data_IF_343901213436
#
_entry.id   IF_343901213436
#
_cell.length_a   1.000
_cell.length_b   1.000
_cell.length_c   1.000
_cell.angle_alpha   90.00
_cell.angle_beta   90.00
_cell.angle_gamma   90.00
#
_symmetry.space_group_name_H-M   'P 1'
#
loop_
_entity.id
_entity.type
_entity.pdbx_description
1 polymer ?
#
# COMPACT_ATOMS: atom_id res chain seq x y z
N UNK A 1 1.64 -0.50 14.70
CA UNK A 1 1.28 -2.61 14.46
C UNK A 1 0.56 -3.41 15.37
N UNK A 2 -0.15 -4.41 14.88
CA UNK A 2 -0.60 -5.32 15.99
C UNK A 2 0.54 -5.66 17.02
N UNK A 3 1.83 -5.66 16.76
CA UNK A 3 2.79 -6.41 17.34
C UNK A 3 3.26 -5.42 18.73
N UNK A 4 2.51 -3.95 18.81
CA UNK A 4 2.95 -3.08 19.65
C UNK A 4 4.20 -2.23 19.10
N UNK A 5 4.37 -2.27 17.85
CA UNK A 5 5.47 -1.37 17.24
C UNK A 5 4.86 -0.23 16.16
N UNK A 6 5.92 0.57 15.98
CA UNK A 6 5.49 1.50 15.23
C UNK A 6 6.43 1.10 13.88
N UNK A 7 5.51 0.93 12.77
CA UNK A 7 5.57 0.56 11.00
C UNK A 7 5.94 1.44 10.47
N UNK A 8 6.19 1.42 9.15
CA UNK A 8 6.56 2.58 8.16
C UNK A 8 7.36 1.65 6.61
N UNK A 9 7.23 2.80 6.16
CA UNK A 9 8.45 2.54 4.87
C UNK A 9 8.99 3.64 4.46
N UNK A 10 9.56 2.92 3.71
CA UNK A 10 11.34 3.80 3.19
C UNK A 10 10.74 4.07 1.40
N UNK A 11 10.91 4.85 0.97
CA UNK A 11 10.94 5.38 -0.68
C UNK A 11 12.42 5.45 -1.11
N UNK A 12 12.82 5.54 -2.24
CA UNK A 12 13.79 5.50 -3.22
C UNK A 12 14.92 5.91 -2.40
N UNK A 13 15.05 6.82 -2.12
CA UNK A 13 16.79 7.63 -1.04
C UNK A 13 17.21 6.57 0.18
N UNK A 14 16.04 5.70 0.16
CA UNK A 14 16.42 4.80 1.70
C UNK A 14 16.81 5.47 2.65
N UNK A 15 17.32 5.20 3.68
CA UNK A 15 18.03 5.46 4.61
C UNK A 15 19.38 4.91 5.54
N UNK A 16 20.39 5.09 6.50
CA UNK A 16 21.35 4.59 7.03
C UNK A 16 20.74 5.03 8.63
N UNK A 17 20.53 4.01 9.85
CA UNK A 17 20.55 3.90 10.87
C UNK A 17 21.66 2.97 11.00
N UNK A 18 23.03 3.45 12.35
CA UNK A 18 24.55 2.92 12.91
C UNK A 18 24.75 2.05 12.17
N UNK A 19 25.05 2.39 11.24
CA UNK A 19 25.92 1.84 9.75
C UNK A 19 24.94 0.81 8.84
N UNK A 20 23.85 0.22 9.39
CA UNK A 20 22.67 -0.56 8.42
C UNK A 20 21.94 0.33 7.35
N UNK A 21 22.32 -0.03 6.42
CA UNK A 21 21.20 0.48 5.38
C UNK A 21 20.30 0.10 4.89
N UNK A 22 18.91 0.89 4.88
CA UNK A 22 17.83 0.60 5.05
C UNK A 22 17.11 0.98 3.28
N UNK A 23 17.09 0.18 2.49
CA UNK A 23 16.32 0.26 1.02
C UNK A 23 14.85 0.28 1.03
N UNK A 24 14.47 0.57 -0.31
CA UNK A 24 12.64 0.55 -0.45
C UNK A 24 12.09 -0.63 0.26
N UNK A 25 11.20 -0.38 1.01
CA UNK A 25 10.34 -1.17 1.49
C UNK A 25 9.79 -1.01 3.38
N UNK A 26 9.54 -1.79 3.90
CA UNK A 26 8.89 -1.75 5.06
C UNK A 26 9.79 -2.04 6.45
N UNK A 27 9.75 -1.03 7.39
CA UNK A 27 10.47 -1.21 8.89
C UNK A 27 9.72 -1.06 9.70
N UNK A 28 9.79 -0.81 10.97
CA UNK A 28 9.23 -1.43 12.26
C UNK A 28 10.45 -1.02 13.23
N UNK A 29 9.81 -0.30 14.00
CA UNK A 29 10.70 0.21 15.63
C UNK A 29 9.68 0.41 17.10
N UNK A 30 10.55 0.00 17.83
CA UNK A 30 9.70 -0.08 19.23
C UNK A 30 9.37 1.58 19.59
N UNK A 31 8.57 1.73 20.39
CA UNK A 31 7.95 3.08 20.73
C UNK A 31 9.45 4.17 21.46
N UNK A 32 10.09 3.00 21.88
CA UNK A 32 11.14 3.79 22.59
C UNK A 32 12.64 3.86 21.69
N UNK A 33 11.98 3.66 20.19
CA UNK A 33 13.31 3.76 19.17
C UNK A 33 14.51 2.83 19.62
N UNK A 34 14.38 1.92 20.60
CA UNK A 34 15.45 1.66 20.89
C UNK A 34 16.00 -0.06 19.89
N UNK A 35 15.19 -0.38 19.31
CA UNK A 35 15.50 -1.07 18.07
C UNK A 35 14.29 -0.68 16.79
N UNK A 36 15.26 -0.77 15.51
CA UNK A 36 14.99 -0.86 13.93
C UNK A 36 14.99 -1.71 13.29
N UNK A 37 14.23 -2.63 13.16
CA UNK A 37 14.27 -3.28 12.07
C UNK A 37 13.95 -3.29 10.51
N UNK A 38 14.43 -3.38 9.84
CA UNK A 38 14.08 -3.90 7.90
C UNK A 38 13.38 -5.06 7.82
N UNK A 39 12.50 -5.23 7.47
CA UNK A 39 11.11 -6.29 6.92
C UNK A 39 11.23 -7.13 5.91
N UNK A 40 10.90 -6.00 4.98
CA UNK A 40 10.43 -6.06 3.75
C UNK A 40 11.22 -5.45 2.59
N UNK A 41 11.70 -5.49 1.53
CA UNK A 41 12.11 -5.22 0.12
C UNK A 41 11.22 -5.32 -0.61
N UNK A 42 10.85 -4.29 -1.13
CA UNK A 42 9.67 -3.97 -1.88
C UNK A 42 10.97 -3.58 -3.30
N UNK A 43 10.46 -3.11 -4.38
CA UNK A 43 11.42 -2.62 -5.58
C UNK A 43 10.82 -1.78 -6.22
N UNK A 44 9.99 -0.89 -5.62
CA UNK A 44 10.09 0.35 -5.96
C UNK A 44 9.64 1.15 -5.03
N UNK A 45 9.59 2.95 -4.87
CA UNK A 45 9.84 4.23 -4.22
C UNK A 45 7.77 3.43 -3.46
N UNK A 46 8.22 3.04 -2.33
CA UNK A 46 7.34 2.93 -1.08
C UNK A 46 6.38 3.89 -0.78
N UNK A 47 4.94 3.72 -0.88
CA UNK A 47 4.31 4.38 -1.00
C UNK A 47 2.99 4.51 0.28
N UNK A 48 2.55 3.24 0.49
CA UNK A 48 1.84 2.80 1.36
C UNK A 48 2.02 1.02 1.99
N UNK A 49 1.31 0.95 3.13
CA UNK A 49 1.58 -0.45 3.93
C UNK A 49 0.42 -0.55 4.23
N UNK A 50 0.04 -2.07 4.78
CA UNK A 50 -1.41 -2.12 5.43
C UNK A 50 -0.98 -3.28 5.72
N UNK A 51 -2.20 -4.11 6.84
CA UNK A 51 -2.33 -5.47 7.41
C UNK A 51 -3.29 -6.33 7.14
N UNK A 52 -3.18 -7.18 6.73
CA UNK A 52 -5.09 -7.96 6.53
C UNK A 52 -5.31 -8.29 8.18
N UNK A 53 -6.58 -9.06 8.30
CA UNK A 53 -7.08 -9.23 9.70
C UNK A 53 -5.90 -10.50 9.82
N UNK A 54 -5.01 -11.17 9.50
CA UNK A 54 -4.03 -11.96 9.69
C UNK A 54 -2.58 -11.78 10.18
N UNK A 55 -2.89 -10.14 9.83
CA UNK A 55 -1.34 -9.54 10.36
C UNK A 55 -0.66 -9.83 9.07
N UNK A 56 -0.76 -10.29 8.42
CA UNK A 56 0.27 -10.31 7.18
C UNK A 56 0.24 -9.01 6.75
N UNK A 57 1.85 -8.50 6.05
CA UNK A 57 2.06 -6.95 5.42
C UNK A 57 1.85 -7.26 3.92
N UNK A 58 1.40 -5.97 3.62
CA UNK A 58 0.72 -5.64 2.08
C UNK A 58 1.44 -4.12 2.11
N UNK A 59 1.75 -3.64 0.81
CA UNK A 59 2.21 -2.22 0.62
C UNK A 59 2.03 -2.32 -0.89
N UNK A 60 2.33 -0.77 -1.44
CA UNK A 60 1.99 -0.23 -2.67
C UNK A 60 2.83 1.28 -2.65
N UNK A 61 3.44 0.80 -4.07
CA UNK A 61 4.70 1.35 -4.62
C UNK A 61 3.99 2.40 -5.58
N UNK A 62 5.21 3.51 -6.30
CA UNK A 62 5.19 3.99 -7.47
C UNK A 62 5.24 2.91 -8.72
N UNK A 63 4.76 3.40 -9.99
CA UNK A 63 4.58 2.85 -11.37
C UNK A 63 4.39 1.27 -11.11
N UNK A 64 2.71 1.53 -11.34
CA UNK A 64 2.10 0.56 -11.51
C UNK A 64 2.18 -0.95 -10.18
N UNK A 65 2.31 -0.30 -9.18
CA UNK A 65 2.63 -1.66 -8.25
C UNK A 65 1.47 -1.10 -7.26
N UNK A 66 0.06 -1.16 -7.19
CA UNK A 66 -0.84 -1.03 -6.53
C UNK A 66 -1.03 -1.89 -4.90
N UNK A 67 -0.48 -3.29 -5.13
CA UNK A 67 -0.39 -4.57 -4.24
C UNK A 67 0.92 -4.92 -4.07
N UNK A 68 1.55 -5.45 -3.27
CA UNK A 68 2.40 -5.98 -2.60
C UNK A 68 2.44 -6.75 -1.81
N UNK A 69 2.22 -8.07 -1.74
CA UNK A 69 2.41 -8.61 -0.49
C UNK A 69 4.00 -8.92 0.12
N UNK A 70 4.52 -8.49 1.40
CA UNK A 70 5.51 -8.52 1.55
C UNK A 70 6.38 -10.13 2.40
N UNK A 71 5.19 -11.18 2.17
CA UNK A 71 6.35 -12.26 2.47
C UNK A 71 6.67 -12.71 3.50
N UNK A 72 8.09 -13.30 3.61
CA UNK A 72 8.78 -13.36 4.62
C UNK A 72 9.64 -12.59 4.95
N UNK A 73 9.18 -11.78 6.43
CA UNK A 73 10.35 -10.71 6.50
C UNK A 73 12.01 -11.25 6.96
N UNK A 74 12.91 -10.36 6.09
CA UNK A 74 14.19 -9.92 6.48
C UNK A 74 14.89 -10.64 7.50
N UNK A 75 14.41 -10.63 8.77
CA UNK A 75 14.69 -10.89 10.19
C UNK A 75 14.75 -12.31 10.48
N UNK A 76 13.78 -12.88 9.49
CA UNK A 76 13.44 -14.37 9.67
C UNK A 76 15.01 -15.20 8.87
N UNK A 77 15.59 -14.74 7.79
CA UNK A 77 16.48 -14.84 6.89
C UNK A 77 17.95 -15.37 7.19
N UNK A 78 18.65 -15.82 7.54
CA UNK A 78 20.36 -15.95 7.68
C UNK A 78 20.78 -14.41 6.42
N UNK A 79 21.61 -13.76 7.27
CA UNK A 79 22.30 -13.06 6.82
C UNK A 79 21.20 -11.85 6.74
N UNK A 80 19.91 -11.10 7.19
CA UNK A 80 19.21 -10.81 6.93
C UNK A 80 18.97 -9.84 5.22
N UNK A 81 19.07 -10.74 4.22
CA UNK A 81 18.55 -10.46 3.29
C UNK A 81 17.45 -11.19 2.75
N UNK A 82 16.20 -9.97 3.09
CA UNK A 82 14.72 -10.15 2.48
C UNK A 82 14.66 -11.00 1.40
N UNK A 83 13.52 -11.53 1.01
CA UNK A 83 13.08 -11.78 -0.43
C UNK A 83 11.99 -10.24 -0.64
N UNK A 84 13.17 -9.83 -1.76
CA UNK A 84 12.37 -9.09 -2.45
C UNK A 84 10.40 -9.39 -2.67
N UNK A 85 9.73 -8.77 -1.64
CA UNK A 85 8.43 -8.56 -1.81
C UNK A 85 7.80 -8.54 -3.45
N UNK A 86 7.10 -9.58 -4.12
CA UNK A 86 6.62 -9.76 -5.26
C UNK A 86 5.29 -9.09 -5.09
N UNK A 87 5.06 -8.24 -6.27
CA UNK A 87 3.56 -7.59 -6.68
C UNK A 87 2.65 -8.83 -6.95
N UNK A 88 1.37 -8.46 -6.93
CA UNK A 88 -0.11 -9.57 -6.52
C UNK A 88 -0.95 -9.05 -7.44
N UNK A 89 -1.07 -8.06 -7.42
CA UNK A 89 -1.80 -7.37 -8.25
C UNK A 89 -1.80 -7.84 -10.02
N UNK A 90 -2.99 -8.20 -10.42
CA UNK A 90 -2.81 -9.02 -11.75
C UNK A 90 -3.12 -7.83 -13.15
N UNK A 91 -4.11 -6.81 -12.42
CA UNK A 91 -3.91 -5.25 -13.30
C UNK A 91 -3.70 -4.09 -12.60
N UNK A 92 -2.54 -3.10 -12.86
CA UNK A 92 -2.33 -2.17 -12.40
C UNK A 92 -3.04 -0.80 -12.69
N UNK A 93 -4.21 -1.41 -14.04
CA UNK A 93 -4.95 -0.14 -14.76
C UNK A 93 -5.84 0.25 -13.70
N UNK A 94 -6.40 1.82 -14.06
CA UNK A 94 -7.39 1.95 -13.14
C UNK A 94 -8.34 2.40 -13.97
N UNK A 95 -9.45 3.10 -13.86
CA UNK A 95 -10.14 3.91 -15.09
C UNK A 95 -10.94 5.15 -14.31
N UNK A 96 -10.39 6.20 -14.55
CA UNK A 96 -10.32 7.54 -14.09
C UNK A 96 -11.82 8.04 -14.78
N UNK A 97 -12.36 8.33 -14.31
CA UNK A 97 -14.47 9.48 -14.82
C UNK A 97 -14.27 10.32 -15.57
N UNK A 98 -13.13 10.77 -15.66
CA UNK A 98 -12.53 12.43 -16.83
C UNK A 98 -11.15 11.98 -17.62
N UNK A 99 -11.14 12.64 -18.69
CA UNK A 99 -10.10 12.42 -19.44
C UNK A 99 -8.43 13.18 -19.38
N UNK A 100 -9.15 14.26 -18.53
CA UNK A 100 -8.61 15.21 -17.75
C UNK A 100 -7.52 14.74 -16.48
N UNK A 101 -6.68 13.87 -16.16
CA UNK A 101 -5.68 13.17 -15.44
C UNK A 101 -4.38 13.20 -15.83
N UNK A 102 -4.12 13.83 -14.98
CA UNK A 102 -2.06 14.43 -15.14
C UNK A 102 -1.37 13.19 -14.70
N UNK A 103 -0.73 12.26 -15.85
CA UNK A 103 0.24 10.91 -15.33
C UNK A 103 1.72 11.34 -16.04
N UNK A 104 2.24 11.37 -15.25
CA UNK A 104 3.95 11.15 -15.73
C UNK A 104 4.32 10.10 -16.19
N UNK A 105 4.24 9.03 -15.16
CA UNK A 105 5.52 8.14 -15.49
C UNK A 105 4.69 6.54 -16.54
N UNK A 106 3.21 6.07 -16.05
CA UNK A 106 2.08 5.46 -15.90
C UNK A 106 0.91 5.91 -16.86
N UNK A 107 1.06 5.62 -18.07
CA UNK A 107 -0.48 5.94 -18.69
C UNK A 107 -1.55 4.99 -18.19
N UNK A 108 -2.82 5.39 -18.09
CA UNK A 108 -3.98 4.89 -17.62
C UNK A 108 -3.69 3.58 -16.28
N UNK A 109 -2.29 3.60 -15.40
CA UNK A 109 -1.99 3.28 -14.28
C UNK A 109 -1.46 3.89 -13.47
N UNK A 110 -1.71 2.77 -12.13
CA UNK A 110 -0.94 3.31 -10.42
C UNK A 110 0.74 4.01 -10.82
N UNK A 111 0.35 5.43 -11.15
CA UNK A 111 1.98 6.23 -11.20
C UNK A 111 1.90 6.48 -9.54
N UNK A 112 1.46 6.53 -8.81
CA UNK A 112 1.88 6.84 -7.11
C UNK A 112 1.31 6.02 -6.64
N UNK A 113 0.83 4.91 -6.56
CA UNK A 113 -0.47 4.73 -5.54
C UNK A 113 0.02 4.12 -4.45
N UNK A 114 -0.78 4.86 -3.26
CA UNK A 114 -0.45 5.39 -1.94
C UNK A 114 -1.22 4.41 -1.25
N UNK A 115 -1.16 4.29 -0.29
CA UNK A 115 -1.43 3.75 1.44
C UNK A 115 -1.83 1.67 0.73
N UNK A 116 -2.34 1.62 1.16
CA UNK A 116 -2.97 -0.16 1.21
C UNK A 116 -3.49 -0.37 2.26
N UNK A 117 -4.77 0.09 3.01
CA UNK A 117 -5.77 -0.36 3.90
C UNK A 117 -7.17 -1.33 3.54
N UNK A 118 -7.29 -2.35 4.49
CA UNK A 118 -8.02 -3.75 4.32
C UNK A 118 -9.24 -2.87 4.91
N UNK A 119 -10.43 -3.39 4.36
CA UNK A 119 -11.58 -3.45 4.81
C UNK A 119 -11.74 -4.18 6.23
N UNK A 120 -11.44 -3.85 7.24
CA UNK A 120 -10.94 -4.42 8.46
C UNK A 120 -12.14 -4.39 9.57
N UNK A 121 -13.28 -3.94 9.50
CA UNK A 121 -14.37 -3.34 10.02
C UNK A 121 -15.78 -4.09 9.89
N UNK A 122 -16.62 -4.20 10.94
CA UNK A 122 -17.42 -4.86 10.72
C UNK A 122 -18.63 -3.75 9.83
N UNK A 123 -18.18 -2.49 9.58
CA UNK A 123 -18.80 -1.21 9.21
C UNK A 123 -18.95 -1.86 7.58
N UNK A 124 -18.04 -2.42 6.71
CA UNK A 124 -18.03 -2.63 5.76
C UNK A 124 -19.20 -3.67 5.67
N UNK A 125 -19.18 -4.11 4.44
CA UNK A 125 -20.19 -5.74 3.82
C UNK A 125 -19.46 -6.50 3.90
N UNK A 126 -20.04 -7.77 4.27
CA UNK A 126 -19.82 -8.79 4.61
C UNK A 126 -18.51 -9.54 3.46
N UNK A 127 -19.07 -9.45 2.55
CA UNK A 127 -18.11 -9.71 1.55
C UNK A 127 -16.96 -9.04 1.32
N UNK A 128 -16.68 -8.07 1.95
CA UNK A 128 -15.69 -7.14 1.64
C UNK A 128 -14.58 -7.33 3.12
N UNK A 129 -14.82 -7.95 3.99
CA UNK A 129 -14.56 -7.66 5.04
C UNK A 129 -12.96 -8.52 5.36
N UNK A 130 -11.69 -8.05 5.57
CA UNK A 130 -11.01 -8.70 5.53
C UNK A 130 -10.46 -9.19 4.09
N UNK A 131 -11.25 -9.03 2.89
CA UNK A 131 -10.77 -9.41 1.66
C UNK A 131 -10.36 -8.54 0.91
N UNK A 132 -11.02 -7.34 0.63
CA UNK A 132 -10.56 -6.13 0.12
C UNK A 132 -9.82 -5.09 1.15
N UNK A 133 -9.52 -4.17 0.08
CA UNK A 133 -8.15 -3.30 -0.04
C UNK A 133 -8.04 -1.96 -0.44
N UNK A 134 -8.01 -0.88 -0.09
CA UNK A 134 -8.27 0.15 -0.55
C UNK A 134 -6.90 1.07 -1.07
N UNK A 135 -6.52 1.50 -2.36
CA UNK A 135 -5.24 2.31 -2.80
C UNK A 135 -5.37 3.35 -3.24
N UNK A 136 -4.95 3.75 -3.16
CA UNK A 136 -5.06 5.60 -3.63
C UNK A 136 -4.38 5.75 -5.04
N UNK A 137 -5.20 6.11 -6.00
CA UNK A 137 -4.45 6.34 -7.27
C UNK A 137 -4.22 7.99 -7.63
N UNK A 138 -3.77 9.08 -6.91
CA UNK A 138 -3.60 10.51 -6.98
C UNK A 138 -3.82 11.15 -8.45
N UNK A 139 -2.95 10.26 -9.64
CA UNK A 139 -2.95 10.88 -10.39
C UNK A 139 -3.93 10.72 -11.36
N UNK A 140 -4.56 9.79 -11.32
CA UNK A 140 -6.25 9.05 -11.65
C UNK A 140 -6.81 9.86 -11.01
N UNK A 141 -7.26 10.75 -10.20
CA UNK A 141 -8.71 11.14 -9.05
C UNK A 141 -9.43 10.01 -8.60
N UNK A 142 -8.28 9.05 -8.09
CA UNK A 142 -9.64 7.91 -7.60
C UNK A 142 -8.91 7.04 -6.28
N UNK A 143 -9.96 6.42 -5.84
CA UNK A 143 -9.44 5.48 -4.98
C UNK A 143 -10.03 3.94 -5.68
N UNK A 144 -8.76 3.29 -5.83
CA UNK A 144 -8.99 2.30 -6.08
C UNK A 144 -9.54 0.71 -4.83
N UNK A 145 -10.29 0.10 -5.18
CA UNK A 145 -10.67 -1.19 -4.79
C UNK A 145 -9.94 -2.56 -5.08
N UNK A 146 -9.92 -3.39 -4.06
CA UNK A 146 -8.77 -4.18 -4.77
C UNK A 146 -9.36 -5.68 -3.89
N UNK A 147 -10.15 -6.42 -4.69
CA UNK A 147 -10.34 -8.19 -4.35
C UNK A 147 -8.93 -8.67 -4.01
N UNK A 148 -8.92 -9.22 -2.91
CA UNK A 148 -7.47 -10.03 -2.23
C UNK A 148 -7.64 -11.29 -1.87
N UNK A 149 -7.22 -12.21 -2.17
CA UNK A 149 -7.15 -13.76 -2.13
C UNK A 149 -5.98 -14.74 -1.95
N UNK A 150 -5.82 -15.76 -0.81
CA UNK A 150 -4.99 -16.23 -0.53
C UNK A 150 -4.53 -16.99 -2.26
N UNK A 151 -3.34 -17.57 -2.52
CA UNK A 151 -2.59 -18.49 -3.51
C UNK A 151 -1.43 -18.83 -3.14
N UNK A 152 -1.75 -19.97 -3.00
CA UNK A 152 -0.82 -20.71 -2.67
C UNK A 152 -0.06 -20.54 -1.11
N UNK A 153 0.77 -20.72 -0.82
CA UNK A 153 1.45 -19.77 0.56
C UNK A 153 1.87 -17.89 0.57
N UNK A 154 1.30 -17.51 -0.81
CA UNK A 154 0.88 -16.31 -0.75
C UNK A 154 -0.66 -15.33 -1.13
N UNK A 155 -0.79 -14.23 -1.56
CA UNK A 155 -2.01 -13.51 -2.58
C UNK A 155 -1.86 -13.01 -3.90
N UNK A 156 -2.65 -13.27 -4.13
CA UNK A 156 -3.04 -12.38 -5.79
C UNK A 156 -3.96 -11.41 -4.69
N UNK A 157 -4.29 -10.65 -6.25
CA UNK A 157 -5.10 -9.15 -5.92
C UNK A 157 -5.63 -8.79 -7.14
N UNK A 158 -6.57 -8.17 -7.19
CA UNK A 158 -7.05 -7.49 -8.77
C UNK A 158 -8.05 -6.37 -8.23
N UNK A 159 -7.81 -5.51 -9.21
CA UNK A 159 -8.37 -4.32 -9.05
C UNK A 159 -9.98 -4.87 -9.24
N UNK A 160 -11.72 -4.09 -8.60
CA UNK A 160 -12.24 -4.58 -8.53
C UNK A 160 -13.40 -3.54 -8.92
N UNK A 161 -12.74 -2.63 -8.82
CA UNK A 161 -13.62 -1.53 -9.45
C UNK A 161 -13.36 0.10 -8.51
N UNK A 162 -13.05 1.43 -9.14
CA UNK A 162 -13.12 2.53 -8.30
C UNK A 162 -14.29 2.72 -7.09
N UNK A 163 -13.77 2.57 -5.95
CA UNK A 163 -14.71 3.13 -4.94
C UNK A 163 -14.81 4.70 -4.97
N UNK A 164 -14.22 4.95 -5.12
CA UNK A 164 -14.39 6.82 -5.71
C UNK A 164 -13.70 7.16 -6.39
N UNK A 165 -13.95 8.22 -7.44
CA UNK A 165 -13.80 9.01 -8.52
C UNK A 165 -14.09 9.74 -8.81
N UNK A 166 -13.36 11.23 -9.26
CA UNK A 166 -13.53 12.61 -9.39
C UNK A 166 -13.32 13.30 -10.74
N UNK A 167 -14.59 13.91 -11.31
CA UNK A 167 -13.85 14.71 -12.49
C UNK A 167 -13.41 16.06 -11.91
N UNK A 168 -13.33 16.66 -10.99
CA UNK A 168 -12.03 17.17 -10.25
C UNK A 168 -10.59 17.48 -10.36
N UNK A 169 -10.01 18.26 -11.16
CA UNK A 169 -8.49 17.31 -11.16
C UNK A 169 -7.87 18.20 -10.03
N UNK A 170 -8.06 18.30 -8.99
CA UNK A 170 -7.75 18.47 -7.89
C UNK A 170 -7.49 17.69 -7.24
N UNK A 171 -8.79 16.65 -7.17
CA UNK A 171 -8.58 15.65 -6.36
C UNK A 171 -8.08 14.05 -6.47
N UNK A 172 -6.71 14.49 -5.36
CA UNK A 172 -5.72 13.51 -5.70
C UNK A 172 -5.29 12.91 -4.34
N UNK A 173 -6.08 11.55 -4.14
CA UNK A 173 -6.41 11.09 -2.88
C UNK A 173 -4.63 10.50 -2.51
N UNK A 174 -4.22 10.09 -1.53
CA UNK A 174 -3.15 10.10 -1.10
C UNK A 174 -2.88 9.33 -0.18
N UNK A 175 -4.20 9.23 0.79
CA UNK A 175 -4.37 8.14 1.62
C UNK A 175 -5.28 7.22 1.80
N UNK A 176 -6.14 5.93 2.13
CA UNK A 176 -7.03 5.52 2.60
C UNK A 176 -6.43 4.57 4.11
N UNK A 177 -7.08 4.82 5.38
CA UNK A 177 -7.45 4.49 6.15
C UNK A 177 -8.63 4.18 7.11
N UNK A 178 -8.93 2.95 7.79
CA UNK A 178 -10.00 2.76 8.43
C UNK A 178 -9.65 3.13 10.05
N UNK A 179 -10.72 4.12 10.06
CA UNK A 179 -10.44 4.91 11.26
C UNK A 179 -10.97 4.31 12.84
N UNK A 180 -10.83 4.48 14.01
CA UNK A 180 -11.42 3.97 14.97
C UNK A 180 -12.94 3.90 14.89
N UNK A 181 -13.77 4.57 14.29
CA UNK A 181 -14.83 4.44 14.00
C UNK A 181 -15.24 3.40 13.02
N UNK A 182 -14.40 2.58 13.11
CA UNK A 182 -14.90 1.59 11.84
C UNK A 182 -15.08 2.04 10.35
N UNK A 183 -14.88 3.18 10.06
CA UNK A 183 -15.31 3.69 8.59
C UNK A 183 -14.22 3.75 7.62
N UNK A 184 -14.11 4.04 6.68
CA UNK A 184 -13.12 4.64 5.56
C UNK A 184 -12.72 6.12 5.69
N UNK A 185 -11.50 6.38 6.20
CA UNK A 185 -11.37 7.98 5.94
C UNK A 185 -10.30 8.13 4.63
N UNK A 186 -10.32 8.97 4.22
CA UNK A 186 -9.61 9.14 2.79
C UNK A 186 -9.00 10.63 2.91
N UNK A 187 -7.27 10.69 2.36
CA UNK A 187 -6.72 12.28 2.67
C UNK A 187 -7.09 12.23 1.75
N UNK A 188 -7.30 13.52 0.94
CA UNK A 188 -7.38 14.30 -0.40
C UNK A 188 -6.26 15.29 -0.11
N UNK A 189 -5.10 15.41 -1.00
CA UNK A 189 -4.11 16.68 -1.15
C UNK A 189 -4.58 17.23 -1.64
N UNK A 190 -5.64 17.86 -2.71
CA UNK A 190 -6.08 18.46 -3.57
C UNK A 190 -5.31 19.63 -3.99
N UNK A 191 -4.61 18.78 -4.67
CA UNK A 191 -3.43 19.75 -5.87
C UNK A 191 -3.57 18.64 -6.91
N UNK A 192 -3.04 19.91 -8.06
CA UNK A 192 -3.09 19.12 -9.54
C UNK A 192 -1.82 18.08 -9.43
N UNK A 193 -1.58 17.23 -9.15
CA UNK A 193 -0.01 16.70 -9.12
C UNK A 193 0.49 16.80 -10.32
#
# INVERSE_FOLDING_TARGET
GLDNQIWGTVGYSGFSNNGQRFGMGVYRFTKSGSSLEFLHQFNNNTWGMGFNPAGDVFGSTANNNPSFFGGIPATILPGGKGLSAKMIASSPTFHPITPNIRQVDVFGGYTAAAGHAFANSNNFPEPWRGKRSFVAGPTGNLLGMFDTSRDGAGYKSKNAFQLVASADEWFSPVAAEVGPDGNLWISDWYNSV
#
